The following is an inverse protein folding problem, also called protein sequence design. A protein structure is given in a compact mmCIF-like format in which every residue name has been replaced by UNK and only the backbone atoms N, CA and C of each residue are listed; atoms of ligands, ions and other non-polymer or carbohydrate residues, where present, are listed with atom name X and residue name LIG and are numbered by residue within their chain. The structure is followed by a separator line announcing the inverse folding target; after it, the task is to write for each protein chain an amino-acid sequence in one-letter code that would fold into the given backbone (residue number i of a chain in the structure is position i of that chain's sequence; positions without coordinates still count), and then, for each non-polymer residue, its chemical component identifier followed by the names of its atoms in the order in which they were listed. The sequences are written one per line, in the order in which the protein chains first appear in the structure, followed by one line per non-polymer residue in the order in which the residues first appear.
data_IF_526826669298
#
_entry.id   IF_526826669298
#
_cell.length_a   1.000
_cell.length_b   1.000
_cell.length_c   1.000
_cell.angle_alpha   90.00
_cell.angle_beta   90.00
_cell.angle_gamma   90.00
#
_symmetry.space_group_name_H-M   'P 1'
#
loop_
_entity.id
_entity.type
_entity.pdbx_description
1 polymer ?
#
# COMPACT_ATOMS: atom_id res chain seq x y z
N UNK A 1 2.07 11.64 11.23
CA UNK A 1 1.57 11.14 10.06
C UNK A 1 2.39 9.65 9.97
N UNK A 2 1.38 8.84 9.97
CA UNK A 2 1.44 7.48 9.57
C UNK A 2 1.70 7.25 7.83
N UNK A 3 2.76 7.34 7.16
CA UNK A 3 2.46 6.71 5.83
C UNK A 3 2.21 5.64 5.58
N UNK A 4 1.89 5.06 4.69
CA UNK A 4 1.65 3.55 4.09
C UNK A 4 2.61 2.87 3.71
N UNK A 5 3.49 1.86 4.16
CA UNK A 5 4.82 1.18 3.06
C UNK A 5 3.96 1.19 1.55
N UNK A 6 5.41 1.80 0.75
CA UNK A 6 5.73 2.02 -0.61
C UNK A 6 5.57 3.20 -0.83
N UNK A 7 4.86 4.23 0.09
CA UNK A 7 4.81 5.70 -0.25
C UNK A 7 5.66 6.64 0.11
N UNK A 8 6.32 7.64 -0.98
CA UNK A 8 7.74 8.57 -0.83
C UNK A 8 7.28 9.46 0.25
N UNK A 9 7.71 8.88 1.90
CA UNK A 9 8.03 9.66 2.43
C UNK A 9 8.69 11.06 2.44
N UNK A 10 9.78 11.14 1.96
CA UNK A 10 10.26 12.35 1.38
C UNK A 10 9.61 13.31 0.70
N UNK A 11 8.48 13.16 -0.17
CA UNK A 11 7.84 14.25 -0.68
C UNK A 11 6.16 14.55 0.33
N UNK A 12 6.27 14.07 1.16
CA UNK A 12 5.88 14.91 2.47
C UNK A 12 6.39 15.48 3.37
N UNK A 13 7.76 15.21 3.65
CA UNK A 13 8.66 16.03 4.12
C UNK A 13 9.45 16.94 3.92
N UNK A 14 9.35 17.37 2.54
CA UNK A 14 9.48 18.20 1.83
C UNK A 14 8.55 19.44 1.73
N UNK A 15 7.21 18.81 1.61
CA UNK A 15 6.22 19.61 2.02
C UNK A 15 5.34 20.40 3.49
N UNK A 16 5.78 19.17 4.04
CA UNK A 16 4.84 19.72 5.70
C UNK A 16 6.37 19.97 6.38
N UNK A 17 7.75 20.15 6.12
CA UNK A 17 8.61 20.18 6.86
C UNK A 17 9.07 19.99 8.07
N UNK A 18 9.50 20.70 8.96
CA UNK A 18 9.54 20.10 10.72
C UNK A 18 7.99 20.73 11.46
N UNK A 19 6.64 20.65 10.68
CA UNK A 19 5.45 20.85 11.31
C UNK A 19 5.02 19.42 11.89
N UNK A 20 5.32 18.49 11.37
CA UNK A 20 4.80 17.31 11.10
C UNK A 20 5.76 16.03 11.52
N UNK A 21 5.20 15.69 12.92
CA UNK A 21 6.10 13.92 13.32
C UNK A 21 5.48 12.98 11.91
N UNK A 22 6.77 12.60 11.23
CA UNK A 22 6.39 11.25 10.25
C UNK A 22 7.02 10.34 11.01
N UNK A 23 6.18 9.16 11.29
CA UNK A 23 6.21 8.00 11.52
C UNK A 23 7.31 7.02 11.11
N UNK A 24 8.59 6.50 11.67
CA UNK A 24 8.98 5.62 10.47
C UNK A 24 8.13 4.54 9.83
N UNK A 25 8.50 3.53 9.07
CA UNK A 25 7.81 2.37 8.28
C UNK A 25 7.89 1.86 8.82
N UNK A 26 8.41 0.97 9.77
CA UNK A 26 8.76 -0.03 10.34
C UNK A 26 8.04 0.64 12.15
N UNK A 27 7.25 1.38 12.07
CA UNK A 27 6.70 1.93 13.84
C UNK A 27 5.11 1.34 12.80
N UNK A 28 4.86 0.64 14.49
CA UNK A 28 3.22 -0.01 13.81
C UNK A 28 2.37 1.03 14.21
N UNK A 29 1.06 0.48 13.10
CA UNK A 29 0.23 1.49 13.09
C UNK A 29 -0.78 1.66 14.21
N UNK A 30 -1.25 0.53 14.36
CA UNK A 30 -2.12 0.79 15.94
C UNK A 30 -1.18 1.42 17.51
N UNK A 31 0.34 1.21 17.35
CA UNK A 31 0.76 2.26 18.53
C UNK A 31 1.26 3.60 17.93
N UNK A 32 1.03 4.43 16.75
CA UNK A 32 1.05 5.50 16.03
C UNK A 32 0.03 6.13 16.43
N UNK A 33 -1.46 5.07 16.39
CA UNK A 33 -3.07 5.18 16.75
C UNK A 33 -2.86 5.54 18.40
N UNK A 34 -2.23 4.84 19.12
CA UNK A 34 -2.45 5.23 20.93
C UNK A 34 -1.56 6.42 20.93
N UNK A 35 -0.41 7.24 20.14
CA UNK A 35 -0.28 8.23 20.28
C UNK A 35 -0.69 9.57 20.36
N UNK A 36 -1.68 8.97 19.68
CA UNK A 36 -2.21 10.51 19.12
C UNK A 36 -4.34 10.73 19.43
N UNK A 37 -4.52 11.87 19.88
CA UNK A 37 -5.48 12.57 20.68
C UNK A 37 -6.47 12.44 19.48
N UNK A 38 -6.37 12.34 18.01
CA UNK A 38 -7.46 11.99 17.05
C UNK A 38 -6.77 11.77 15.71
N UNK A 39 -7.86 10.73 14.74
CA UNK A 39 -7.54 10.39 13.62
C UNK A 39 -8.19 11.44 12.10
N UNK A 40 -7.87 11.83 11.45
CA UNK A 40 -7.41 11.97 9.99
C UNK A 40 -7.42 10.57 9.01
N UNK A 41 -8.51 10.07 8.34
CA UNK A 41 -8.33 9.19 7.68
C UNK A 41 -8.78 9.16 6.47
N UNK A 42 -8.71 8.55 5.15
CA UNK A 42 -8.72 8.89 3.79
C UNK A 42 -9.87 7.35 3.41
N UNK A 43 -10.57 7.00 4.38
CA UNK A 43 -11.04 5.80 3.78
C UNK A 43 -10.57 4.10 4.65
N UNK A 44 -9.60 4.68 5.47
CA UNK A 44 -8.72 3.66 6.36
C UNK A 44 -9.24 2.84 7.00
N UNK A 45 -9.08 1.32 7.30
CA UNK A 45 -9.79 0.45 8.70
C UNK A 45 -9.19 1.38 9.85
N UNK A 46 -8.66 1.66 10.06
CA UNK A 46 -7.99 2.54 11.27
C UNK A 46 -9.11 3.18 12.09
N UNK A 47 -9.97 3.61 11.18
CA UNK A 47 -11.04 4.61 11.91
C UNK A 47 -11.99 3.46 12.57
N UNK A 48 -12.06 2.32 12.19
CA UNK A 48 -12.78 1.37 13.80
C UNK A 48 -12.08 1.21 14.81
N UNK A 49 -10.49 1.26 14.53
CA UNK A 49 -9.25 0.92 15.55
C UNK A 49 -9.81 2.36 16.46
N UNK A 50 -9.85 3.60 15.96
CA UNK A 50 -9.62 4.98 17.14
C UNK A 50 -10.74 5.19 17.37
N UNK A 51 -11.89 4.40 16.93
CA UNK A 51 -13.54 4.86 17.60
C UNK A 51 -13.28 3.62 18.98
N UNK A 52 -12.95 2.90 18.97
CA UNK A 52 -12.97 1.62 19.49
C UNK A 52 -12.10 1.97 20.77
N UNK A 53 -10.94 3.05 20.70
CA UNK A 53 -10.08 3.71 21.22
C UNK A 53 -10.77 5.13 22.14
N UNK A 54 -12.42 5.06 21.67
CA UNK A 54 -12.88 6.45 22.18
C UNK A 54 -12.13 7.84 21.54
N UNK A 55 -11.52 7.71 20.23
CA UNK A 55 -10.75 8.41 20.12
C UNK A 55 -11.80 9.03 18.77
N UNK A 56 -11.77 10.43 18.54
CA UNK A 56 -12.56 11.32 17.14
C UNK A 56 -11.96 10.77 15.92
N UNK A 57 -12.17 10.83 15.30
CA UNK A 57 -12.33 10.17 13.84
C UNK A 57 -12.88 11.24 12.36
N UNK A 58 -11.89 11.43 11.50
CA UNK A 58 -13.07 12.65 10.41
C UNK A 58 -12.15 11.82 8.80
N UNK A 59 -13.21 11.67 8.14
CA UNK A 59 -12.80 11.32 6.74
C UNK A 59 -12.51 12.28 6.07
N UNK A 60 -11.43 12.52 6.06
CA UNK A 60 -11.01 13.40 4.56
C UNK A 60 -10.56 13.17 3.32
N UNK A 61 -11.28 13.85 2.26
CA UNK A 61 -10.77 13.56 0.54
C UNK A 61 -10.64 12.29 0.44
N UNK A 62 -11.82 11.28 1.02
CA UNK A 62 -12.29 9.91 0.58
C UNK A 62 -12.55 10.03 -0.78
N UNK A 63 -11.52 9.32 -1.55
CA UNK A 63 -12.16 9.03 -3.15
C UNK A 63 -12.30 7.36 -3.28
N UNK A 64 -12.59 6.85 -2.08
CA UNK A 64 -12.72 5.29 -2.33
C UNK A 64 -14.02 4.94 -2.24
N UNK A 65 -14.53 3.82 -3.17
CA UNK A 65 -15.62 3.73 -3.77
C UNK A 65 -16.78 2.55 -2.32
N UNK A 66 -15.63 2.18 -1.03
CA UNK A 66 -16.38 2.08 -0.12
C UNK A 66 -16.93 2.78 0.78
N UNK A 67 -18.71 3.10 0.38
CA UNK A 67 -18.86 3.48 0.93
C UNK A 67 -19.46 3.63 2.91
N UNK A 68 -19.34 2.56 3.07
CA UNK A 68 -19.80 1.56 4.52
C UNK A 68 -18.44 2.96 5.36
N UNK A 69 -17.19 1.92 5.00
CA UNK A 69 -15.89 2.53 5.39
C UNK A 69 -15.76 4.28 5.63
N UNK A 70 -16.42 4.88 4.65
CA UNK A 70 -16.11 5.93 4.35
C UNK A 70 -17.08 7.07 5.44
N UNK A 71 -18.22 6.28 5.50
CA UNK A 71 -19.50 6.70 6.42
C UNK A 71 -19.07 6.28 8.14
N UNK A 72 -18.04 5.90 8.55
CA UNK A 72 -18.06 5.50 9.59
C UNK A 72 -17.70 6.79 10.54
N UNK A 73 -16.82 7.28 9.96
CA UNK A 73 -16.72 8.73 10.62
C UNK A 73 -17.29 9.94 10.12
N UNK A 74 -17.57 11.36 10.48
CA UNK A 74 -17.86 12.42 9.55
C UNK A 74 -17.04 12.65 8.58
N UNK A 75 -17.25 12.96 7.29
CA UNK A 75 -16.56 13.22 6.11
C UNK A 75 -16.41 14.33 5.40
N UNK A 76 -15.52 14.74 5.04
CA UNK A 76 -15.40 16.22 4.37
C UNK A 76 -14.49 16.32 2.93
N UNK A 77 -14.56 16.87 2.19
CA UNK A 77 -13.59 17.45 0.79
C UNK A 77 -13.45 18.80 1.06
N UNK A 78 -14.17 19.50 2.17
CA UNK A 78 -13.34 21.18 2.45
C UNK A 78 -12.83 20.41 3.51
N UNK A 79 -11.10 21.50 3.43
CA UNK A 79 -10.08 21.44 4.79
C UNK A 79 -10.52 22.49 5.58
N UNK A 80 -11.58 23.60 5.75
CA UNK A 80 -11.62 24.30 6.53
C UNK A 80 -12.74 23.62 7.33
N UNK A 81 -13.76 22.72 7.18
CA UNK A 81 -14.95 22.06 7.99
C UNK A 81 -13.82 20.99 8.56
N UNK A 82 -13.10 20.61 8.36
CA UNK A 82 -12.11 19.48 9.21
C UNK A 82 -11.46 20.87 9.79
N UNK A 83 -10.69 22.23 10.24
CA UNK A 83 -9.61 22.75 10.49
C UNK A 83 -11.15 23.65 11.94
N UNK A 84 -11.72 23.48 11.47
CA UNK A 84 -12.95 24.24 12.65
C UNK A 84 -13.33 22.90 13.52
N UNK A 85 -13.42 21.50 12.89
CA UNK A 85 -13.83 20.55 13.74
C UNK A 85 -12.71 19.85 14.88
N UNK A 86 -11.40 20.75 14.23
CA UNK A 86 -9.94 20.59 15.35
C UNK A 86 -10.39 21.48 16.69
N UNK A 87 -10.38 22.54 16.06
CA UNK A 87 -10.97 23.73 17.23
C UNK A 87 -12.13 23.47 18.36
N UNK A 88 -12.76 22.19 17.90
CA UNK A 88 -14.52 22.47 19.06
C UNK A 88 -14.68 20.90 18.94
N UNK A 89 -13.97 19.63 18.52
CA UNK A 89 -13.84 18.35 18.92
C UNK A 89 -13.26 18.67 20.87
N UNK A 90 -14.49 17.64 20.92
CA UNK A 90 -14.00 17.00 22.24
C UNK A 90 -12.69 15.75 22.39
N UNK A 91 -11.95 15.76 22.58
CA UNK A 91 -10.69 14.52 22.60
C UNK A 91 -11.08 13.28 23.28
N UNK A 92 -12.04 13.46 24.19
CA UNK A 92 -12.28 12.31 25.17
C UNK A 92 -13.58 11.70 24.40
N UNK A 93 -13.84 12.32 23.50
CA UNK A 93 -15.08 11.47 22.88
C UNK A 93 -15.65 10.67 21.48
N UNK A 94 -15.52 9.75 20.99
CA UNK A 94 -15.84 9.42 19.70
C UNK A 94 -16.85 9.97 19.00
N UNK A 95 -16.77 10.18 17.68
CA UNK A 95 -17.90 10.43 16.66
C UNK A 95 -18.07 9.92 15.77
N UNK A 96 -18.03 8.49 16.78
CA UNK A 96 -18.49 7.64 15.57
C UNK A 96 -19.77 7.63 15.10
N UNK A 97 -20.63 6.84 13.59
CA UNK A 97 -21.29 6.84 13.54
C UNK A 97 -21.41 5.30 13.85
N UNK A 98 -22.80 4.82 14.90
CA UNK A 98 -22.26 3.52 15.73
C UNK A 98 -23.84 2.42 14.52
N UNK A 99 -24.62 3.00 13.79
CA UNK A 99 -25.08 2.22 12.52
C UNK A 99 -24.31 1.38 11.93
N UNK A 100 -23.29 2.26 11.10
CA UNK A 100 -22.15 2.01 9.93
C UNK A 100 -21.26 1.32 11.26
N UNK A 101 -20.77 1.53 12.40
CA UNK A 101 -19.78 1.06 13.27
C UNK A 101 -20.64 -0.93 13.30
N UNK A 102 -22.13 -1.23 13.63
CA UNK A 102 -22.68 -2.13 14.32
C UNK A 102 -22.31 -3.12 12.41
N UNK A 103 -23.05 -1.97 11.69
CA UNK A 103 -23.07 -2.93 10.26
C UNK A 103 -21.22 -3.39 9.73
N UNK A 104 -20.61 -2.67 10.24
CA UNK A 104 -18.95 -3.16 10.09
C UNK A 104 -18.45 -4.53 10.70
N UNK A 105 -19.06 -4.05 12.19
CA UNK A 105 -18.78 -5.07 12.93
C UNK A 105 -19.51 -6.77 12.87
N UNK A 106 -20.80 -6.84 12.21
CA UNK A 106 -21.36 -7.71 12.43
C UNK A 106 -21.16 -8.39 10.34
N UNK A 107 -21.13 -7.39 9.49
CA UNK A 107 -20.08 -8.27 8.27
C UNK A 107 -18.97 -8.06 7.69
N UNK A 108 -18.34 -7.27 8.70
CA UNK A 108 -16.63 -7.13 8.23
C UNK A 108 -15.87 -7.88 9.54
N UNK A 109 -16.13 -7.09 10.81
CA UNK A 109 -15.12 -7.73 11.60
C UNK A 109 -14.90 -8.79 12.54
N UNK A 110 -16.72 -8.61 12.77
CA UNK A 110 -17.12 -10.20 13.74
C UNK A 110 -16.62 -9.35 14.91
N UNK A 111 -16.94 -10.42 15.46
CA UNK A 111 -16.80 -10.26 17.33
C UNK A 111 -15.62 -9.27 18.03
N UNK A 112 -15.55 -7.84 18.34
CA UNK A 112 -14.84 -7.35 18.62
C UNK A 112 -14.75 -7.47 20.19
N UNK A 113 -13.80 -8.41 20.78
CA UNK A 113 -14.06 -8.63 22.19
C UNK A 113 -12.62 -8.75 22.41
N UNK A 114 -11.81 -8.29 22.24
CA UNK A 114 -10.16 -8.86 22.44
C UNK A 114 -9.76 -10.36 22.48
N UNK A 115 -10.30 -10.90 21.59
CA UNK A 115 -10.39 -12.25 21.96
C UNK A 115 -9.82 -12.67 20.25
N UNK A 116 -10.13 -12.25 19.09
CA UNK A 116 -9.85 -12.38 17.74
C UNK A 116 -8.49 -13.15 18.07
N UNK A 117 -7.72 -13.27 18.08
CA UNK A 117 -5.97 -13.51 17.99
C UNK A 117 -6.59 -15.37 19.01
N UNK A 118 -7.12 -15.38 20.00
CA UNK A 118 -7.32 -16.41 20.90
C UNK A 118 -8.13 -17.34 19.74
N UNK A 119 -9.62 -17.09 18.69
CA UNK A 119 -10.10 -17.51 18.37
C UNK A 119 -9.45 -17.92 17.08
N UNK A 120 -8.26 -17.54 16.30
CA UNK A 120 -7.82 -17.37 15.12
C UNK A 120 -7.17 -18.47 15.97
N UNK A 121 -6.19 -18.46 16.52
CA UNK A 121 -5.05 -19.84 17.46
C UNK A 121 -6.04 -21.13 16.98
N UNK A 122 -7.11 -21.49 17.62
CA UNK A 122 -8.18 -22.45 18.38
C UNK A 122 -8.55 -23.02 16.96
N UNK A 123 -9.12 -21.96 15.67
CA UNK A 123 -9.23 -22.60 14.30
C UNK A 123 -8.61 -22.69 13.81
N UNK A 124 -7.16 -22.23 13.83
CA UNK A 124 -6.07 -23.10 12.88
C UNK A 124 -5.68 -24.32 14.00
N UNK A 125 -5.53 -24.62 15.48
CA UNK A 125 -5.10 -25.65 16.00
C UNK A 125 -6.06 -26.96 15.53
N UNK A 126 -7.79 -26.29 14.92
CA UNK A 126 -8.58 -27.57 15.12
C UNK A 126 -8.15 -28.02 13.77
N UNK A 127 -8.13 -26.65 12.85
CA UNK A 127 -7.77 -26.87 11.43
C UNK A 127 -6.36 -28.23 10.91
N UNK A 128 -5.33 -28.09 11.67
CA UNK A 128 -4.21 -29.09 11.86
C UNK A 128 -4.90 -30.27 12.43
N UNK A 129 -5.44 -30.31 13.64
CA UNK A 129 -5.93 -31.76 13.91
C UNK A 129 -6.86 -32.45 12.86
N UNK A 130 -7.47 -31.70 12.14
CA UNK A 130 -8.54 -32.71 11.06
C UNK A 130 -7.34 -32.79 9.95
N UNK A 131 -6.99 -31.75 9.65
CA UNK A 131 -6.12 -32.09 8.64
C UNK A 131 -4.75 -32.65 8.57
N UNK A 132 -4.12 -32.77 9.20
CA UNK A 132 -3.04 -33.09 9.25
C UNK A 132 -1.59 -32.21 9.29
N UNK A 133 -1.55 -31.11 8.43
CA UNK A 133 -1.00 -30.14 7.82
C UNK A 133 -1.59 -28.73 8.07
N UNK A 134 -0.72 -28.32 7.97
CA UNK A 134 -0.90 -26.37 7.44
C UNK A 134 -0.65 -25.98 5.93
N UNK A 135 -1.76 -26.66 5.28
CA UNK A 135 -1.57 -26.48 3.87
C UNK A 135 -2.08 -24.84 3.32
N UNK A 136 -0.52 -24.13 3.53
CA UNK A 136 -0.74 -22.64 2.87
C UNK A 136 -0.07 -22.45 1.64
N UNK A 137 -0.48 -21.80 0.56
CA UNK A 137 -0.29 -21.15 -0.62
C UNK A 137 0.33 -20.03 -0.28
N UNK A 138 -0.18 -19.57 0.82
CA UNK A 138 -0.25 -18.28 1.19
C UNK A 138 1.48 -18.26 1.91
N UNK A 139 2.69 -17.62 1.24
CA UNK A 139 4.14 -17.15 1.75
C UNK A 139 4.11 -16.82 3.29
N UNK A 140 4.82 -17.19 3.99
CA UNK A 140 5.03 -17.51 5.40
C UNK A 140 5.60 -15.58 6.22
N UNK A 141 5.92 -14.88 4.61
CA UNK A 141 6.07 -13.46 4.94
C UNK A 141 5.28 -13.26 4.02
N UNK A 142 4.91 -11.32 4.77
CA UNK A 142 4.44 -10.42 4.21
C UNK A 142 5.10 -10.30 2.85
N UNK A 143 4.62 -9.86 1.57
CA UNK A 143 4.92 -9.34 0.47
C UNK A 143 5.91 -8.27 0.71
N UNK A 144 7.34 -8.11 0.58
CA UNK A 144 8.14 -7.29 0.55
C UNK A 144 7.88 -6.31 -0.46
N UNK A 145 6.92 -6.35 -0.87
CA UNK A 145 6.51 -4.96 -1.89
C UNK A 145 4.82 -5.18 -1.95
N UNK A 146 4.51 -3.93 -1.77
CA UNK A 146 2.32 -3.95 -1.32
C UNK A 146 1.97 -4.78 -3.13
N UNK A 147 1.34 -5.98 -3.41
CA UNK A 147 0.64 -6.24 -4.14
C UNK A 147 -0.25 -5.32 -4.66
N UNK A 148 -0.75 -3.91 -4.25
CA UNK A 148 -2.16 -3.28 -4.22
C UNK A 148 -1.51 -1.93 -4.53
N UNK A 149 -0.16 -1.22 -4.80
CA UNK A 149 0.04 -0.30 -5.32
C UNK A 149 0.73 -0.94 -6.93
N UNK A 150 -0.74 -1.14 -7.77
CA UNK A 150 -0.60 -0.68 -8.93
C UNK A 150 -1.65 -0.06 -9.67
N UNK A 151 -0.89 1.02 -9.73
CA UNK A 151 -2.69 2.03 -10.37
C UNK A 151 -3.00 1.48 -11.48
N UNK A 152 -4.42 0.93 -11.56
CA UNK A 152 -5.16 0.43 -13.00
C UNK A 152 -4.53 -0.92 -13.36
N UNK A 153 -5.95 -2.01 -13.97
CA UNK A 153 -5.80 -2.75 -14.76
C UNK A 153 -4.93 -4.54 -14.00
N UNK A 154 -6.06 -5.30 -13.63
CA UNK A 154 -6.09 -6.45 -13.73
C UNK A 154 -5.46 -6.60 -14.98
N UNK A 155 -4.61 -7.09 -15.68
CA UNK A 155 -4.42 -7.48 -16.65
C UNK A 155 -3.66 -9.43 -16.42
N UNK A 156 -5.10 -9.90 -16.81
CA UNK A 156 -4.76 -12.02 -16.48
C UNK A 156 -3.68 -12.30 -16.99
N UNK A 157 -2.61 -12.81 -16.30
CA UNK A 157 -1.30 -12.98 -16.79
C UNK A 157 -1.42 -13.93 -18.09
N UNK A 158 -0.77 -13.11 -19.03
CA UNK A 158 -0.72 -14.19 -20.21
C UNK A 158 0.31 -15.66 -20.00
N UNK A 159 -0.49 -16.74 -20.44
CA UNK A 159 0.03 -18.11 -20.13
C UNK A 159 1.52 -17.84 -20.59
N UNK A 160 2.13 -17.24 -21.13
CA UNK A 160 3.56 -16.93 -21.66
C UNK A 160 4.44 -16.15 -20.95
N UNK A 161 5.54 -16.65 -20.72
CA UNK A 161 6.61 -15.39 -19.91
C UNK A 161 7.13 -14.54 -20.78
N UNK A 162 6.31 -13.51 -20.10
CA UNK A 162 6.76 -11.95 -20.96
C UNK A 162 8.40 -11.87 -20.36
N UNK A 163 8.93 -11.57 -21.67
CA UNK A 163 10.64 -11.36 -21.19
C UNK A 163 11.16 -9.98 -20.74
N UNK A 164 11.93 -10.53 -19.77
CA UNK A 164 11.95 -9.13 -18.93
C UNK A 164 13.11 -8.45 -18.93
N UNK A 165 13.37 -7.31 -19.88
CA UNK A 165 14.85 -6.34 -20.10
C UNK A 165 15.75 -6.04 -18.99
N UNK A 166 16.73 -5.77 -19.43
CA UNK A 166 17.90 -5.86 -18.63
C UNK A 166 18.77 -4.94 -19.12
N UNK A 167 18.86 -3.49 -18.71
CA UNK A 167 19.65 -2.55 -19.65
C UNK A 167 21.47 -2.86 -19.18
N UNK A 168 22.15 -3.38 -20.01
CA UNK A 168 23.26 -3.48 -19.73
C UNK A 168 24.23 -2.25 -19.12
N UNK A 169 23.80 -0.81 -19.43
CA UNK A 169 24.77 0.40 -19.31
C UNK A 169 24.07 0.78 -17.92
N UNK A 170 22.76 1.32 -18.18
CA UNK A 170 22.24 1.90 -17.11
C UNK A 170 20.96 0.69 -15.72
N UNK A 171 21.54 -0.40 -16.08
CA UNK A 171 20.80 -1.85 -15.48
C UNK A 171 19.63 -1.40 -15.27
N UNK A 172 18.68 -0.42 -15.84
CA UNK A 172 17.54 -0.57 -15.56
C UNK A 172 16.67 -1.27 -16.38
N UNK A 173 15.59 -1.81 -15.83
CA UNK A 173 14.67 -3.67 -15.80
C UNK A 173 13.70 -2.68 -16.59
N UNK A 174 12.90 -3.01 -17.47
CA UNK A 174 11.50 -2.94 -18.37
C UNK A 174 11.18 -4.25 -18.96
N UNK A 175 9.53 -4.00 -19.04
CA UNK A 175 8.61 -4.68 -19.49
C UNK A 175 8.46 -4.52 -21.21
N UNK A 176 8.22 -5.30 -22.14
CA UNK A 176 8.07 -4.99 -23.76
C UNK A 176 7.11 -6.00 -24.16
N UNK A 177 5.70 -5.81 -24.21
CA UNK A 177 4.80 -6.60 -24.87
C UNK A 177 4.98 -7.32 -26.07
N UNK A 178 5.89 -6.85 -26.86
CA UNK A 178 5.95 -7.22 -28.12
C UNK A 178 7.76 -8.37 -28.17
N UNK A 179 7.51 -9.20 -29.03
CA UNK A 179 8.71 -9.94 -29.16
C UNK A 179 9.57 -9.26 -30.06
N UNK A 180 9.93 -8.05 -29.82
CA UNK A 180 10.96 -7.89 -30.21
C UNK A 180 12.49 -8.03 -29.85
N UNK A 181 13.52 -8.20 -30.84
CA UNK A 181 14.68 -8.79 -30.49
C UNK A 181 15.96 -7.39 -30.24
N UNK A 182 15.65 -5.77 -30.39
CA UNK A 182 15.93 -4.88 -30.01
C UNK A 182 15.42 -3.73 -29.67
N UNK A 183 15.65 -3.60 -28.21
CA UNK A 183 14.60 -2.10 -28.01
C UNK A 183 15.68 -1.13 -27.11
N UNK A 184 15.17 -0.24 -27.52
CA UNK A 184 15.78 1.24 -26.86
C UNK A 184 15.57 1.03 -25.65
N UNK A 185 16.58 1.36 -24.53
CA UNK A 185 16.25 1.73 -23.09
C UNK A 185 15.59 3.03 -22.53
N UNK A 186 14.34 3.43 -21.76
CA UNK A 186 13.74 4.14 -21.67
C UNK A 186 14.54 5.09 -20.79
N UNK A 187 15.66 4.57 -20.23
CA UNK A 187 16.55 5.32 -19.62
C UNK A 187 17.39 6.36 -20.20
N UNK A 188 17.92 5.78 -21.15
CA UNK A 188 19.44 5.82 -21.64
C UNK A 188 19.08 6.00 -22.68
N UNK A 189 18.18 5.68 -23.45
CA UNK A 189 18.32 5.65 -24.83
C UNK A 189 19.34 4.32 -25.68
N UNK A 190 20.09 3.79 -24.97
CA UNK A 190 20.72 2.53 -25.64
C UNK A 190 19.98 1.65 -26.16
N UNK A 191 20.20 1.05 -27.39
CA UNK A 191 19.43 0.30 -27.96
C UNK A 191 20.53 -1.30 -27.21
N UNK A 192 19.27 -2.28 -26.86
CA UNK A 192 19.95 -3.67 -26.48
C UNK A 192 19.18 -4.42 -26.90
N UNK A 193 19.88 -5.58 -26.87
CA UNK A 193 19.83 -6.87 -28.05
C UNK A 193 18.93 -7.84 -26.93
N UNK A 194 17.94 -8.70 -27.09
CA UNK A 194 17.52 -9.81 -26.25
C UNK A 194 18.90 -10.50 -26.24
N UNK A 195 19.24 -10.47 -24.80
CA UNK A 195 20.37 -12.16 -24.49
C UNK A 195 19.35 -13.22 -24.41
N UNK A 196 19.07 -14.09 -25.48
CA UNK A 196 18.29 -15.17 -24.91
C UNK A 196 19.14 -15.77 -23.85
N UNK A 197 18.92 -16.71 -23.02
CA UNK A 197 19.26 -17.08 -21.52
C UNK A 197 20.57 -17.96 -22.34
N UNK A 198 21.87 -17.77 -22.03
CA UNK A 198 23.30 -18.46 -21.93
C UNK A 198 24.50 -17.56 -22.04
N UNK A 199 25.69 -17.59 -20.80
CA UNK A 199 26.53 -16.79 -21.28
C UNK A 199 27.24 -16.58 -22.60
N UNK A 200 26.90 -14.74 -23.08
CA UNK A 200 27.99 -14.64 -24.36
C UNK A 200 28.15 -13.37 -24.40
N UNK A 201 29.36 -12.98 -24.43
CA UNK A 201 29.78 -11.63 -24.55
C UNK A 201 29.20 -9.72 -24.04
N UNK A 202 30.20 -8.74 -23.60
CA UNK A 202 29.88 -7.73 -23.89
C UNK A 202 29.58 -6.74 -25.18
N UNK A 203 28.57 -6.08 -25.70
CA UNK A 203 28.72 -5.47 -26.38
C UNK A 203 29.59 -4.29 -26.75
N UNK A 204 29.54 -4.82 -28.82
CA UNK A 204 31.37 -3.95 -28.55
C UNK A 204 31.08 -2.17 -29.01
N UNK A 205 31.32 -1.43 -28.41
CA UNK A 205 30.58 0.31 -28.71
C UNK A 205 31.19 0.46 -30.10
N UNK A 206 29.84 1.14 -31.21
CA UNK A 206 30.47 1.44 -32.11
C UNK A 206 31.13 2.32 -32.37
N UNK A 207 32.20 2.81 -33.45
CA UNK A 207 33.09 3.80 -33.43
C UNK A 207 32.19 4.94 -33.46
N UNK A 208 32.41 6.04 -32.85
CA UNK A 208 32.29 7.46 -33.13
C UNK A 208 31.72 7.90 -34.97
N UNK A 209 30.89 8.10 -35.03
CA UNK A 209 30.55 8.76 -36.41
C UNK A 209 31.23 9.58 -36.99
N UNK A 210 32.59 9.64 -37.49
CA UNK A 210 33.76 10.76 -37.85
C UNK A 210 33.05 12.10 -38.39
N UNK A 211 33.11 12.82 -38.14
CA UNK A 211 33.26 14.17 -38.28
C UNK A 211 34.27 14.38 -39.55
N UNK A 212 33.61 14.56 -40.96
CA UNK A 212 34.54 15.08 -42.13
C UNK A 212 33.90 15.19 -43.01
N UNK A 213 33.92 16.35 -43.44
CA UNK A 213 34.45 17.96 -43.34
C UNK A 213 33.33 18.58 -43.94
#
# INVERSE_FOLDING_TARGET
MKVRPGERVTEYVEALGDIIKIYPQTYSAHLALRDTDMLIHCGSTMAMEAHLLMMPAFNYWNVNPDKILANLSPGSLNGDIISEAFRTIDVESTNVNWNIFYELKNHLYGNIDGNACRRAAYAIQEHIHQTGEIRTNIPDTWPLEPLYLTDDVMIEEPDEPCPKWLCPACKGRWWTQDKIMMADCPWCGMTVERTGGSHAQAPIRKPERSVLP
#
